data_IF_130510963088
#
_entry.id   IF_130510963088
#
_cell.length_a   1.000
_cell.length_b   1.000
_cell.length_c   1.000
_cell.angle_alpha   90.00
_cell.angle_beta   90.00
_cell.angle_gamma   90.00
#
_symmetry.space_group_name_H-M   'P 1'
#
loop_
_entity.id
_entity.type
_entity.pdbx_description
1 polymer ?
#
# COMPACT_ATOMS: atom_id res chain seq x y z
N UNK A 1 -15.81 18.40 2.57
CA UNK A 1 -16.80 18.93 3.26
C UNK A 1 -18.14 18.65 3.29
N UNK A 2 -18.92 18.52 4.53
CA UNK A 2 -20.23 17.56 4.74
C UNK A 2 -21.44 19.14 4.26
N UNK A 3 -22.65 18.41 3.50
CA UNK A 3 -23.61 19.41 3.63
C UNK A 3 -23.99 20.57 4.91
N UNK A 4 -24.61 21.19 4.31
CA UNK A 4 -25.16 22.38 5.22
C UNK A 4 -26.35 21.69 5.85
N UNK A 5 -26.27 21.76 7.13
CA UNK A 5 -27.50 20.93 7.91
C UNK A 5 -27.47 19.71 7.87
N UNK A 6 -26.32 18.88 7.57
CA UNK A 6 -25.74 17.60 7.94
C UNK A 6 -25.44 17.19 9.32
N UNK A 7 -26.03 16.37 10.12
CA UNK A 7 -25.88 15.74 11.54
C UNK A 7 -23.90 15.49 11.31
N UNK A 8 -23.33 15.38 12.16
CA UNK A 8 -22.01 15.20 12.50
C UNK A 8 -21.94 14.39 13.68
N UNK A 9 -22.06 13.04 13.45
CA UNK A 9 -21.23 12.02 14.83
C UNK A 9 -20.00 11.75 14.78
N UNK A 10 -19.27 11.55 15.99
CA UNK A 10 -17.54 11.43 15.94
C UNK A 10 -18.09 10.01 16.84
N UNK A 11 -17.84 9.02 15.93
CA UNK A 11 -18.11 7.58 16.21
C UNK A 11 -16.34 6.70 16.50
N UNK A 12 -15.94 7.71 17.17
CA UNK A 12 -14.55 6.87 17.89
C UNK A 12 -14.49 6.45 19.17
N UNK A 13 -15.74 6.28 19.88
CA UNK A 13 -16.21 6.22 20.95
C UNK A 13 -17.41 5.01 20.56
N UNK A 14 -17.88 4.98 19.84
CA UNK A 14 -19.32 4.07 19.52
C UNK A 14 -18.64 2.95 19.30
N UNK A 15 -19.56 2.09 20.06
CA UNK A 15 -19.29 0.80 19.41
C UNK A 15 -20.68 0.55 18.32
N UNK A 16 -20.16 -1.08 17.82
CA UNK A 16 -20.73 -1.07 17.08
C UNK A 16 -21.99 -1.83 16.76
N UNK A 17 -23.08 -1.90 18.17
CA UNK A 17 -24.05 -2.11 18.97
C UNK A 17 -24.77 -1.02 19.23
N UNK A 18 -24.10 0.55 19.43
CA UNK A 18 -24.62 1.59 19.33
C UNK A 18 -24.71 2.41 18.08
N UNK A 19 -24.12 2.01 17.04
CA UNK A 19 -24.30 2.32 15.61
C UNK A 19 -25.82 1.93 15.14
N UNK A 20 -26.35 1.01 15.98
CA UNK A 20 -27.72 0.27 15.08
C UNK A 20 -29.10 1.39 15.48
N UNK A 21 -29.06 1.77 16.55
CA UNK A 21 -30.12 2.85 16.71
C UNK A 21 -29.74 4.00 15.87
N UNK A 22 -28.56 4.50 15.33
CA UNK A 22 -28.21 5.49 14.41
C UNK A 22 -28.79 5.09 13.38
N UNK A 23 -28.44 3.91 12.71
CA UNK A 23 -29.04 3.44 11.11
C UNK A 23 -30.34 3.19 11.28
N UNK A 24 -31.08 2.62 12.70
CA UNK A 24 -32.15 2.81 12.41
C UNK A 24 -33.22 3.90 12.53
N UNK A 25 -32.74 4.95 13.32
CA UNK A 25 -33.77 6.29 12.85
C UNK A 25 -33.16 6.84 11.36
N UNK A 26 -32.12 6.51 11.12
CA UNK A 26 -32.01 7.29 9.39
C UNK A 26 -32.58 6.68 8.25
N UNK A 27 -32.81 5.01 8.37
CA UNK A 27 -33.96 4.80 7.76
C UNK A 27 -35.46 5.30 8.06
N UNK A 28 -35.91 5.02 8.87
CA UNK A 28 -37.11 5.69 9.48
C UNK A 28 -37.42 7.11 8.82
N UNK A 29 -36.24 8.20 8.65
CA UNK A 29 -36.58 9.52 8.66
C UNK A 29 -36.10 9.49 7.20
N UNK A 30 -35.95 8.63 6.04
CA UNK A 30 -35.45 8.39 4.90
C UNK A 30 -34.00 9.24 4.79
N UNK A 31 -33.12 9.21 5.74
CA UNK A 31 -31.73 9.76 5.54
C UNK A 31 -30.71 9.16 4.75
N UNK A 32 -29.90 9.48 4.38
CA UNK A 32 -28.26 9.09 4.19
C UNK A 32 -27.04 9.09 4.85
N UNK A 33 -26.74 7.99 5.04
CA UNK A 33 -25.58 8.20 5.81
C UNK A 33 -24.07 8.14 5.23
N UNK A 34 -23.31 8.95 5.81
CA UNK A 34 -21.95 8.79 5.23
C UNK A 34 -21.09 8.20 6.39
N UNK A 35 -20.71 6.81 6.13
CA UNK A 35 -19.56 6.67 6.97
C UNK A 35 -18.11 6.54 6.17
N UNK A 36 -17.69 7.87 6.96
CA UNK A 36 -16.40 8.15 6.86
C UNK A 36 -15.07 7.34 7.22
N UNK A 37 -14.43 6.48 6.68
CA UNK A 37 -13.17 5.89 7.09
C UNK A 37 -11.56 6.90 6.16
N UNK A 38 -11.08 6.45 6.99
CA UNK A 38 -9.44 7.41 6.83
C UNK A 38 -9.03 5.88 5.93
N UNK A 39 -8.60 6.61 4.83
CA UNK A 39 -7.88 5.43 3.67
C UNK A 39 -9.08 4.91 2.81
N UNK A 40 -8.43 3.49 2.94
CA UNK A 40 -9.62 2.46 1.67
C UNK A 40 -9.92 1.50 3.13
N UNK A 41 -11.76 1.84 3.07
CA UNK A 41 -12.78 0.94 3.95
C UNK A 41 -12.75 -0.59 3.73
N UNK A 42 -12.05 -1.19 2.41
CA UNK A 42 -12.21 -2.55 2.58
C UNK A 42 -10.34 -3.10 3.36
N UNK A 43 -9.84 -1.79 3.79
CA UNK A 43 -8.45 -2.33 4.64
C UNK A 43 -8.89 -2.23 6.22
N UNK A 44 -8.56 -3.06 6.81
CA UNK A 44 -9.57 -3.10 8.61
C UNK A 44 -10.19 -1.80 9.01
N UNK A 45 -11.19 -1.67 7.96
CA UNK A 45 -12.55 -0.73 8.02
C UNK A 45 -13.46 -0.97 8.87
N UNK A 46 -13.57 -2.71 9.20
CA UNK A 46 -14.65 -3.25 9.31
C UNK A 46 -15.92 -3.41 9.38
N UNK A 47 -15.77 -3.26 7.65
CA UNK A 47 -16.87 -2.63 6.72
C UNK A 47 -18.22 -3.79 7.06
N UNK A 48 -17.36 -5.36 6.54
CA UNK A 48 -18.33 -6.35 6.66
C UNK A 48 -19.07 -6.25 7.62
N UNK A 49 -18.80 -6.24 8.85
CA UNK A 49 -19.82 -5.93 10.31
C UNK A 49 -20.42 -4.99 9.91
N UNK A 50 -20.29 -3.99 9.69
CA UNK A 50 -21.49 -2.62 9.29
C UNK A 50 -22.30 -2.94 8.27
N UNK A 51 -21.49 -3.74 7.15
CA UNK A 51 -22.58 -4.24 6.61
C UNK A 51 -23.80 -5.06 6.57
N UNK A 52 -23.67 -6.58 7.39
CA UNK A 52 -24.29 -7.27 8.14
C UNK A 52 -24.90 -6.48 9.07
N UNK A 53 -24.83 -5.54 9.32
CA UNK A 53 -25.87 -4.77 10.73
C UNK A 53 -26.77 -3.97 9.37
N UNK A 54 -26.21 -3.64 8.37
CA UNK A 54 -27.01 -2.89 7.72
C UNK A 54 -27.99 -3.77 7.02
N UNK A 55 -27.80 -4.64 6.62
CA UNK A 55 -28.81 -6.10 5.90
C UNK A 55 -29.73 -6.66 6.63
N UNK A 56 -29.51 -6.23 8.11
CA UNK A 56 -30.56 -7.15 9.12
C UNK A 56 -31.77 -5.82 9.43
N UNK A 57 -31.54 -4.45 9.72
CA UNK A 57 -32.63 -3.51 9.79
C UNK A 57 -32.84 -2.61 8.67
N UNK A 58 -32.53 -3.74 7.50
CA UNK A 58 -33.04 -3.26 5.83
C UNK A 58 -32.74 -2.20 5.43
N UNK A 59 -31.53 -2.01 5.11
CA UNK A 59 -30.58 -0.69 4.91
C UNK A 59 -29.66 -1.01 3.79
N UNK A 60 -29.99 -0.08 2.83
CA UNK A 60 -28.94 -0.25 1.58
C UNK A 60 -27.85 -0.01 1.92
N UNK A 61 -26.82 -0.86 0.94
CA UNK A 61 -24.82 -0.65 1.65
C UNK A 61 -24.44 -0.50 0.57
N UNK A 62 -23.35 0.72 0.15
CA UNK A 62 -22.82 0.83 -0.68
C UNK A 62 -21.25 1.59 -0.25
N UNK A 63 -20.13 0.20 -0.97
CA UNK A 63 -18.97 0.75 -0.17
C UNK A 63 -18.25 1.71 -1.59
N UNK A 64 -17.97 2.71 -1.11
CA UNK A 64 -16.74 3.99 -1.74
C UNK A 64 -15.48 3.53 -1.94
N UNK A 65 -14.60 3.27 -2.92
CA UNK A 65 -13.33 2.77 -2.79
C UNK A 65 -12.28 4.42 -2.16
N UNK A 66 -11.66 4.31 -1.29
CA UNK A 66 -10.75 5.76 -1.20
C UNK A 66 -9.09 4.84 -1.28
N UNK A 67 -8.19 5.83 -1.29
CA UNK A 67 -6.89 5.31 -1.31
C UNK A 67 -5.91 5.23 -0.23
N UNK A 68 -5.58 3.90 -0.06
CA UNK A 68 -5.22 3.18 1.37
C UNK A 68 -3.79 3.97 1.72
N UNK A 69 -3.50 3.85 3.03
CA UNK A 69 -2.43 4.71 3.23
C UNK A 69 -1.17 4.07 2.75
N UNK A 70 -1.17 3.03 2.59
CA UNK A 70 0.09 2.23 1.59
C UNK A 70 0.70 2.90 0.31
N UNK A 71 -0.34 3.16 -0.26
CA UNK A 71 -0.13 3.65 -1.51
C UNK A 71 -0.13 5.37 -1.55
N UNK A 72 -0.84 5.96 -0.69
CA UNK A 72 -0.46 7.13 -0.66
C UNK A 72 0.66 7.50 0.29
N UNK A 73 1.69 6.63 0.58
CA UNK A 73 2.72 7.00 1.56
C UNK A 73 4.25 6.33 0.51
N UNK A 74 3.62 5.59 -0.86
CA UNK A 74 4.23 4.83 -1.59
C UNK A 74 4.35 6.50 -3.09
N UNK A 75 3.44 7.03 -3.22
CA UNK A 75 3.55 8.40 -3.45
C UNK A 75 4.16 9.03 -3.10
N UNK A 76 3.69 9.56 -1.83
CA UNK A 76 4.54 10.69 -1.60
C UNK A 76 6.36 10.52 -1.07
N UNK A 77 6.81 9.25 -1.35
CA UNK A 77 8.25 8.90 -1.36
C UNK A 77 8.72 8.19 -3.24
N UNK A 78 8.02 8.87 -3.90
CA UNK A 78 7.97 8.48 -5.67
C UNK A 78 8.31 7.05 -5.45
N UNK A 79 7.87 6.37 -4.65
CA UNK A 79 8.00 4.47 -4.97
C UNK A 79 7.56 3.80 -5.47
N UNK A 80 7.73 2.96 -6.76
CA UNK A 80 7.27 2.04 -6.90
C UNK A 80 7.46 0.73 -6.14
N UNK A 81 6.19 0.05 -5.60
CA UNK A 81 6.05 -1.15 -4.28
C UNK A 81 6.29 -2.52 -5.49
N UNK A 82 6.05 -2.59 -6.27
CA UNK A 82 5.89 -3.73 -7.42
C UNK A 82 7.23 -3.46 -8.78
N UNK A 83 8.27 -3.23 -8.31
CA UNK A 83 9.66 -3.66 -9.12
C UNK A 83 9.55 -4.65 -10.01
N UNK A 84 10.03 -4.82 -11.19
CA UNK A 84 9.97 -5.68 -11.84
C UNK A 84 11.52 -6.76 -11.75
N UNK A 85 11.49 -7.91 -11.67
CA UNK A 85 12.74 -8.50 -10.78
C UNK A 85 13.17 -8.09 -9.55
N UNK A 86 12.83 -7.47 -8.67
CA UNK A 86 12.97 -7.55 -7.44
C UNK A 86 11.78 -7.68 -6.75
N UNK A 87 10.53 -7.29 -6.29
CA UNK A 87 9.42 -7.73 -6.22
C UNK A 87 8.43 -7.43 -6.82
N UNK A 88 7.50 -8.43 -7.05
CA UNK A 88 6.05 -8.23 -7.92
C UNK A 88 5.10 -8.58 -7.26
N UNK A 89 5.42 -8.72 -5.24
CA UNK A 89 4.04 -8.82 -4.56
C UNK A 89 3.92 -8.03 -3.32
N UNK A 90 2.96 -7.32 -2.98
CA UNK A 90 2.71 -6.53 -2.38
C UNK A 90 1.71 -7.60 -0.97
N UNK A 91 2.38 -7.49 0.15
CA UNK A 91 1.63 -8.31 1.51
C UNK A 91 1.21 -7.08 2.32
N UNK A 92 -0.36 -7.24 2.40
CA UNK A 92 -0.74 -6.27 3.33
C UNK A 92 -1.04 -7.04 5.07
N UNK A 93 -0.32 -6.74 5.87
CA UNK A 93 -0.89 -7.36 7.25
C UNK A 93 -0.48 -6.44 8.53
N UNK A 94 -0.62 -6.50 9.36
CA UNK A 94 -0.25 -6.19 10.57
C UNK A 94 0.80 -7.16 11.80
N UNK A 95 1.19 -7.01 12.75
CA UNK A 95 2.10 -7.36 13.45
C UNK A 95 0.78 -8.17 14.29
N UNK A 96 1.22 -9.68 14.31
CA UNK A 96 0.14 -10.72 15.81
C UNK A 96 0.54 -9.96 17.27
N UNK A 97 -0.31 -10.70 18.02
CA UNK A 97 -0.71 -10.19 19.04
C UNK A 97 -1.62 -8.66 19.75
N UNK A 98 -2.45 -8.50 20.59
CA UNK A 98 -3.16 -7.72 20.95
C UNK A 98 -4.49 -8.09 20.79
N UNK A 99 -5.04 -7.32 20.88
CA UNK A 99 -6.32 -7.81 21.17
C UNK A 99 -7.38 -8.53 20.15
N UNK A 100 -6.80 -8.59 19.38
CA UNK A 100 -7.42 -9.16 17.63
C UNK A 100 -6.53 -10.56 17.47
N UNK A 101 -6.82 -11.76 17.62
CA UNK A 101 -5.91 -12.71 16.99
C UNK A 101 -5.65 -12.48 15.55
N UNK A 102 -4.20 -13.11 15.45
CA UNK A 102 -4.24 -13.20 13.68
C UNK A 102 -4.33 -15.06 13.40
N UNK A 103 -5.18 -15.31 12.31
CA UNK A 103 -5.00 -16.67 11.53
C UNK A 103 -3.61 -17.69 11.39
N UNK A 104 -3.70 -18.60 11.88
CA UNK A 104 -2.21 -19.57 12.07
C UNK A 104 -1.82 -19.07 10.54
N UNK A 105 -0.51 -18.86 10.21
CA UNK A 105 0.23 -18.72 9.52
C UNK A 105 0.01 -16.98 8.72
N UNK A 106 -0.89 -16.07 8.77
CA UNK A 106 -0.76 -15.26 8.86
C UNK A 106 0.45 -14.30 9.48
N UNK A 107 1.09 -14.45 10.53
CA UNK A 107 2.13 -13.50 11.55
C UNK A 107 3.42 -13.17 10.90
N UNK A 108 3.85 -11.95 10.77
CA UNK A 108 4.44 -11.12 10.74
C UNK A 108 5.84 -12.12 9.53
N UNK A 109 6.49 -13.04 10.74
CA UNK A 109 7.69 -13.40 10.35
C UNK A 109 7.46 -14.43 9.19
N UNK A 110 6.32 -15.31 9.50
CA UNK A 110 6.21 -16.15 8.35
C UNK A 110 5.77 -15.68 7.03
N UNK A 111 5.38 -14.51 6.96
CA UNK A 111 4.48 -13.16 5.64
C UNK A 111 5.84 -12.72 5.36
N UNK A 112 7.07 -12.26 6.06
CA UNK A 112 8.36 -11.51 5.39
C UNK A 112 9.34 -12.91 4.89
N UNK A 113 9.00 -13.91 5.01
CA UNK A 113 9.94 -15.46 4.30
C UNK A 113 9.86 -15.36 2.49
N UNK A 114 8.62 -14.49 2.20
CA UNK A 114 8.42 -14.29 0.91
C UNK A 114 9.36 -13.55 0.44
N UNK A 115 10.16 -12.44 1.13
CA UNK A 115 10.73 -11.48 0.68
C UNK A 115 10.59 -10.60 -0.39
N UNK A 116 9.27 -10.43 -0.63
CA UNK A 116 7.91 -9.28 -1.28
C UNK A 116 8.00 -7.93 -0.62
N UNK A 117 7.28 -6.98 -0.91
CA UNK A 117 7.32 -5.89 -0.34
C UNK A 117 6.15 -6.10 0.46
N UNK A 118 6.32 -5.16 1.82
CA UNK A 118 5.25 -5.39 2.66
C UNK A 118 4.71 -4.50 3.20
N UNK A 119 3.62 -4.16 3.63
CA UNK A 119 3.00 -2.95 4.45
C UNK A 119 2.28 -3.28 5.52
N UNK A 120 2.74 -2.82 6.87
CA UNK A 120 2.39 -3.28 7.75
C UNK A 120 1.25 -2.28 8.37
N UNK A 121 0.31 -2.37 8.85
CA UNK A 121 -0.09 -1.50 9.65
C UNK A 121 -0.51 -1.88 11.04
N UNK A 122 -1.32 -1.16 11.52
CA UNK A 122 -1.97 -0.92 13.42
C UNK A 122 -0.37 -1.68 14.03
N UNK A 123 0.62 -1.76 13.71
CA UNK A 123 1.67 -2.11 14.10
C UNK A 123 2.50 -0.69 14.88
N UNK A 124 2.33 0.05 14.78
CA UNK A 124 3.15 1.33 15.39
C UNK A 124 3.63 1.65 16.80
N UNK A 125 2.51 1.24 18.16
CA UNK A 125 3.08 0.82 19.25
C UNK A 125 3.87 -0.33 19.69
N UNK A 126 4.36 -1.34 18.56
CA UNK A 126 4.77 -2.22 18.99
C UNK A 126 6.34 -2.29 18.25
N UNK A 127 6.48 -1.64 17.78
CA UNK A 127 7.67 -0.99 16.87
C UNK A 127 9.22 -2.25 16.26
N UNK A 128 9.21 -2.17 18.03
CA UNK A 128 10.77 -2.91 18.08
C UNK A 128 9.94 -4.47 18.00
N UNK A 129 9.12 -5.33 18.37
CA UNK A 129 8.61 -6.35 18.20
C UNK A 129 8.62 -6.80 16.48
N UNK A 130 7.86 -5.42 15.94
CA UNK A 130 7.62 -5.71 14.33
C UNK A 130 9.14 -5.61 13.68
N UNK A 131 10.39 -4.99 14.09
CA UNK A 131 11.66 -5.02 13.49
C UNK A 131 11.63 -6.36 13.82
N UNK A 132 11.80 -7.03 14.84
CA UNK A 132 12.45 -8.28 15.53
C UNK A 132 11.83 -9.33 14.65
N UNK A 133 10.51 -9.32 14.23
CA UNK A 133 9.87 -10.42 13.69
C UNK A 133 10.07 -10.39 12.41
N UNK A 134 10.13 -8.90 11.52
CA UNK A 134 10.92 -9.08 10.10
C UNK A 134 11.97 -9.56 9.86
N UNK A 135 12.81 -9.32 11.18
CA UNK A 135 14.98 -9.85 10.80
C UNK A 135 14.40 -11.37 10.64
N UNK A 136 13.75 -11.42 11.83
CA UNK A 136 13.03 -13.49 12.19
C UNK A 136 12.71 -13.97 10.64
N UNK A 137 11.97 -13.29 10.36
CA UNK A 137 11.21 -13.68 8.66
C UNK A 137 12.69 -13.59 7.91
N UNK A 138 13.57 -13.56 7.89
CA UNK A 138 14.41 -13.34 6.93
C UNK A 138 15.20 -11.86 6.06
N UNK A 139 14.67 -10.67 6.42
CA UNK A 139 14.43 -9.49 6.20
C UNK A 139 16.02 -9.54 6.38
N UNK A 140 16.99 -8.69 5.58
CA UNK A 140 18.30 -8.71 6.51
C UNK A 140 18.00 -6.94 6.95
N UNK A 141 19.24 -6.71 7.58
CA UNK A 141 19.10 -5.73 8.65
C UNK A 141 19.36 -4.22 7.61
N UNK A 142 19.70 -4.24 6.51
CA UNK A 142 19.92 -2.98 5.57
C UNK A 142 19.10 -2.75 4.55
N UNK A 143 17.76 -3.94 4.31
CA UNK A 143 16.00 -3.49 3.92
C UNK A 143 15.76 -2.80 4.16
N UNK A 144 15.20 -1.66 2.95
CA UNK A 144 14.86 -0.38 2.98
C UNK A 144 13.51 -0.39 3.40
N UNK A 145 13.10 0.35 4.28
CA UNK A 145 11.94 0.76 4.88
C UNK A 145 11.31 2.22 4.88
N UNK A 146 10.17 2.16 4.60
CA UNK A 146 9.49 3.86 4.76
C UNK A 146 8.31 3.87 5.91
N UNK A 147 8.38 4.63 6.75
CA UNK A 147 7.61 4.83 7.63
C UNK A 147 6.72 5.80 6.99
N UNK A 148 5.48 5.51 6.94
CA UNK A 148 4.34 6.89 6.74
C UNK A 148 3.19 7.09 7.99
N UNK A 149 3.51 8.54 8.84
CA UNK A 149 2.50 8.94 9.39
C UNK A 149 1.53 10.06 9.67
N UNK A 150 0.47 9.18 10.07
CA UNK A 150 -0.95 10.82 9.53
C UNK A 150 -0.30 11.21 8.27
N UNK A 151 -0.28 10.27 6.85
CA UNK A 151 0.09 10.56 5.53
C UNK A 151 -1.54 11.19 5.33
N UNK A 152 -1.07 12.51 4.47
CA UNK A 152 -2.06 13.07 3.95
C UNK A 152 -2.58 13.87 4.42
N UNK A 153 -2.40 13.96 6.22
CA UNK A 153 -2.98 15.00 7.04
C UNK A 153 -2.04 16.19 7.44
N UNK A 154 -2.58 17.05 7.86
CA UNK A 154 -2.01 17.95 8.28
C UNK A 154 0.00 18.16 8.73
N UNK A 155 -0.20 16.90 9.88
CA UNK A 155 0.94 16.68 10.51
C UNK A 155 2.13 15.27 9.97
N UNK A 156 1.23 15.44 8.50
CA UNK A 156 2.59 13.95 7.54
C UNK A 156 3.90 14.02 7.74
N UNK A 157 4.31 13.15 8.27
CA UNK A 157 5.74 12.78 8.39
C UNK A 157 6.02 11.84 7.73
N UNK A 158 7.40 11.57 6.73
CA UNK A 158 7.43 11.15 6.26
C UNK A 158 9.42 10.55 6.64
N UNK A 159 9.55 8.78 6.71
CA UNK A 159 10.60 8.20 6.70
C UNK A 159 11.22 7.00 5.77
N UNK A 160 12.41 7.30 5.71
CA UNK A 160 13.58 6.47 5.24
C UNK A 160 14.28 6.23 6.11
N UNK A 161 14.44 4.81 6.49
CA UNK A 161 15.22 4.11 7.18
C UNK A 161 15.29 2.45 6.88
N UNK A 162 16.76 1.71 7.05
CA UNK A 162 17.05 0.37 7.10
C UNK A 162 15.96 -0.07 8.26
N UNK A 163 16.03 -1.43 7.92
CA UNK A 163 15.11 -2.21 8.98
C UNK A 163 15.83 -2.19 10.07
N UNK A 164 17.29 -2.26 10.54
CA UNK A 164 17.73 -2.11 11.48
C UNK A 164 17.51 -0.71 12.09
N UNK A 165 17.25 0.20 11.53
CA UNK A 165 16.87 1.29 12.42
C UNK A 165 15.16 1.85 12.64
N UNK A 166 14.19 0.71 12.08
CA UNK A 166 12.99 0.58 12.18
C UNK A 166 12.52 1.28 13.46
N UNK A 167 12.71 0.66 14.31
CA UNK A 167 12.40 0.82 15.91
C UNK A 167 12.87 2.17 16.46
N UNK A 168 14.19 2.29 15.92
CA UNK A 168 14.66 3.61 16.97
C UNK A 168 14.17 5.31 15.86
N UNK A 169 14.05 4.75 14.81
CA UNK A 169 13.68 5.81 13.62
C UNK A 169 11.92 6.15 14.68
N UNK A 170 11.34 4.92 14.79
CA UNK A 170 9.69 5.45 15.32
C UNK A 170 10.05 5.72 16.62
N UNK A 171 10.56 5.64 17.72
CA UNK A 171 10.80 5.65 18.96
C UNK A 171 10.87 7.15 18.92
N UNK A 172 12.33 7.77 18.09
CA UNK A 172 12.86 9.36 18.61
C UNK A 172 11.89 10.04 17.95
N UNK A 173 10.81 9.42 16.99
CA UNK A 173 9.89 10.58 16.09
C UNK A 173 8.57 10.44 16.93
N UNK A 174 8.38 9.23 17.86
CA UNK A 174 7.58 9.25 18.97
C UNK A 174 5.89 8.70 18.38
N UNK A 175 6.39 7.96 16.89
CA UNK A 175 5.31 7.51 16.08
C UNK A 175 4.79 5.99 16.86
N UNK A 176 3.71 6.58 17.95
CA UNK A 176 2.90 5.17 18.15
C UNK A 176 1.63 4.78 17.88
N UNK A 177 0.83 5.67 16.70
CA UNK A 177 0.00 5.37 16.04
C UNK A 177 -0.16 6.10 14.96
N UNK A 178 -1.36 6.06 13.94
CA UNK A 178 -1.25 6.18 12.57
C UNK A 178 -0.25 5.91 11.70
N UNK A 179 0.16 5.36 11.85
CA UNK A 179 1.89 4.92 11.21
C UNK A 179 1.51 3.76 10.24
N UNK A 180 1.82 3.61 8.84
CA UNK A 180 1.83 2.76 7.86
C UNK A 180 3.76 2.21 7.94
N UNK A 181 4.14 1.37 7.78
CA UNK A 181 5.33 0.91 7.24
C UNK A 181 5.61 0.00 6.18
N UNK A 182 6.41 0.58 5.31
CA UNK A 182 6.56 -0.37 4.15
C UNK A 182 8.13 -1.02 4.18
N UNK A 183 7.89 -2.06 3.93
CA UNK A 183 9.60 -2.73 4.01
C UNK A 183 9.65 -3.70 2.79
N UNK A 184 10.89 -3.87 2.11
CA UNK A 184 11.14 -4.73 1.00
C UNK A 184 12.62 -4.18 0.10
N UNK A 185 12.44 -4.72 -0.63
CA UNK A 185 13.79 -4.81 -1.44
C UNK A 185 13.60 -3.40 -3.21
N UNK A 186 11.92 -3.58 -3.14
CA UNK A 186 11.77 -2.33 -4.39
C UNK A 186 11.34 -1.03 -3.71
N UNK A 187 11.77 -0.94 -2.39
CA UNK A 187 11.59 0.75 -2.14
C UNK A 187 13.35 1.36 -1.88
N UNK A 188 14.46 0.16 -2.68
CA UNK A 188 15.56 0.65 -2.30
C UNK A 188 15.66 1.92 -3.70
N UNK A 189 16.59 3.34 -2.64
CA UNK A 189 16.98 4.19 -3.46
C UNK A 189 17.58 4.22 -4.72
N UNK A 190 18.22 4.61 -5.92
CA UNK A 190 18.85 4.91 -6.90
C UNK A 190 18.32 4.22 -8.42
N UNK A 191 19.17 3.98 -8.90
CA UNK A 191 18.50 3.70 -10.63
C UNK A 191 18.04 1.93 -10.83
N UNK A 192 17.10 1.86 -11.49
CA UNK A 192 16.48 0.81 -11.61
C UNK A 192 17.49 -0.17 -12.18
N UNK A 193 18.16 -0.89 -11.64
CA UNK A 193 18.97 -1.93 -12.57
C UNK A 193 18.06 -2.97 -13.68
N UNK A 194 16.40 -2.90 -13.25
CA UNK A 194 15.62 -3.63 -14.47
C UNK A 194 14.56 -2.99 -14.68
N UNK A 195 13.96 -3.46 -15.85
CA UNK A 195 12.91 -3.09 -16.95
C UNK A 195 11.94 -3.53 -16.93
N UNK A 196 10.51 -3.18 -16.88
CA UNK A 196 9.40 -3.55 -17.65
C UNK A 196 9.65 -4.41 -18.65
N UNK A 197 9.18 -4.97 -19.04
CA UNK A 197 8.81 -5.86 -20.34
C UNK A 197 8.34 -5.17 -21.39
N UNK A 198 6.93 -4.71 -20.51
CA UNK A 198 5.93 -3.43 -21.73
C UNK A 198 6.53 -2.41 -22.25
N UNK A 199 7.50 -1.96 -21.57
CA UNK A 199 7.94 -0.40 -22.37
C UNK A 199 9.29 -1.09 -22.75
N UNK A 200 9.85 -1.98 -22.93
CA UNK A 200 10.55 -2.60 -24.18
C UNK A 200 10.31 -2.46 -25.58
N UNK A 201 11.36 -1.97 -26.35
CA UNK A 201 11.16 -1.65 -27.79
C UNK A 201 10.79 -3.72 -28.67
N UNK A 202 11.44 -4.50 -27.89
CA UNK A 202 10.96 -5.81 -28.81
C UNK A 202 9.76 -6.52 -28.22
N UNK A 203 8.84 -5.78 -27.26
CA UNK A 203 7.70 -6.21 -26.69
C UNK A 203 6.80 -5.44 -27.67
N UNK A 204 6.21 -6.52 -28.00
CA UNK A 204 4.56 -6.96 -28.78
C UNK A 204 3.33 -6.49 -28.11
N UNK A 205 2.43 -5.70 -28.11
CA UNK A 205 1.14 -5.78 -27.77
C UNK A 205 0.03 -4.89 -28.58
N UNK A 206 -1.17 -5.41 -28.02
CA UNK A 206 -2.26 -4.75 -28.71
C UNK A 206 -1.74 -3.33 -29.41
N UNK A 207 -1.23 -2.56 -29.17
CA UNK A 207 -1.28 -0.90 -29.19
C UNK A 207 0.19 -0.73 -30.20
N UNK A 208 0.79 -1.71 -30.16
CA UNK A 208 2.52 -1.43 -30.61
C UNK A 208 3.06 -2.65 -31.08
N UNK A 209 3.82 -2.41 -32.60
CA UNK A 209 3.92 -3.61 -33.13
C UNK A 209 6.06 -4.09 -32.06
N UNK A 210 6.10 -4.86 -32.14
CA UNK A 210 7.66 -4.74 -31.35
C UNK A 210 8.86 -4.51 -32.51
N UNK A 211 10.18 -4.17 -32.33
CA UNK A 211 11.09 -3.71 -33.02
C UNK A 211 11.41 -5.17 -33.39
N UNK A 212 12.33 -5.57 -34.54
CA UNK A 212 12.91 -6.84 -35.10
C UNK A 212 13.77 -7.12 -34.48
N UNK A 213 14.59 -6.10 -34.07
CA UNK A 213 15.93 -6.30 -33.88
C UNK A 213 15.95 -6.67 -32.34
N UNK A 214 15.21 -5.17 -31.29
CA UNK A 214 15.03 -5.52 -29.78
C UNK A 214 14.42 -6.70 -29.84
N UNK A 215 13.56 -7.22 -30.09
CA UNK A 215 12.85 -8.35 -30.22
C UNK A 215 13.80 -9.63 -30.24
N UNK A 216 14.53 -9.64 -30.86
CA UNK A 216 15.70 -10.66 -31.41
C UNK A 216 16.61 -10.78 -29.92
N UNK A 217 16.75 -9.87 -29.76
CA UNK A 217 17.66 -9.35 -28.18
C UNK A 217 16.94 -9.93 -27.11
N UNK A 218 15.80 -9.40 -26.68
CA UNK A 218 15.08 -9.93 -25.99
C UNK A 218 14.88 -11.36 -25.85
N UNK A 219 14.64 -12.30 -26.83
CA UNK A 219 14.82 -13.32 -27.05
C UNK A 219 16.04 -13.81 -27.00
N UNK A 220 17.05 -13.37 -26.60
CA UNK A 220 18.69 -13.81 -26.65
C UNK A 220 18.85 -14.25 -24.87
N UNK A 221 18.46 -12.70 -24.48
CA UNK A 221 19.13 -12.34 -23.07
C UNK A 221 17.87 -12.86 -21.84
N UNK A 222 16.92 -12.83 -22.68
CA UNK A 222 15.80 -13.62 -21.27
C UNK A 222 15.36 -12.25 -20.32
N UNK A 223 16.64 -11.08 -20.16
CA UNK A 223 16.19 -10.07 -19.10
C UNK A 223 16.21 -8.78 -19.74
N UNK A 224 15.10 -7.66 -19.09
CA UNK A 224 15.23 -6.88 -20.06
C UNK A 224 15.93 -5.29 -19.25
N UNK A 225 17.33 -5.76 -19.41
CA UNK A 225 18.52 -4.69 -18.95
C UNK A 225 18.09 -3.58 -19.76
N UNK A 226 18.81 -2.06 -19.59
CA UNK A 226 18.50 -0.98 -19.65
C UNK A 226 18.81 -0.82 -21.73
N UNK A 227 17.36 -1.02 -22.34
CA UNK A 227 18.15 -0.68 -23.82
C UNK A 227 18.05 0.84 -23.92
N UNK A 228 19.37 0.95 -24.56
CA UNK A 228 19.99 2.46 -25.58
C UNK A 228 19.74 2.07 -26.58
N UNK A 229 18.82 2.70 -27.16
CA UNK A 229 18.63 3.10 -28.77
C UNK A 229 20.10 3.98 -28.53
N UNK A 230 21.36 2.78 -29.61
CA UNK A 230 21.85 3.69 -30.26
C UNK A 230 21.32 4.69 -31.57
N UNK A 231 22.26 5.96 -31.01
CA UNK A 231 21.78 6.85 -31.63
C UNK A 231 22.34 7.38 -33.18
N UNK A 232 22.37 5.95 -33.64
CA UNK A 232 22.56 6.09 -34.72
C UNK A 232 21.87 5.95 -36.33
N UNK A 233 20.48 6.55 -36.23
CA UNK A 233 19.95 6.37 -37.21
C UNK A 233 20.35 7.96 -38.62
N UNK A 234 20.84 7.10 -39.62
CA UNK A 234 21.21 8.51 -40.59
C UNK A 234 20.35 8.95 -41.26
N UNK A 235 18.84 8.54 -41.40
CA UNK A 235 17.82 8.97 -42.32
C UNK A 235 16.97 10.03 -41.49
N UNK A 236 17.47 11.46 -41.26
CA UNK A 236 16.64 12.59 -41.19
C UNK A 236 17.22 13.53 -42.18
N UNK A 237 17.51 13.51 -43.33
CA UNK A 237 17.95 14.20 -44.69
C UNK A 237 16.38 14.51 -45.07
N UNK A 238 16.05 15.67 -44.90
CA UNK A 238 15.97 16.69 -46.42
C UNK A 238 14.51 16.71 -47.08
N UNK A 239 13.45 16.99 -47.25
CA UNK A 239 12.36 17.45 -48.09
C UNK A 239 12.56 18.59 -47.61
N UNK A 240 12.73 19.71 -48.64
CA UNK A 240 12.33 21.01 -48.75
C UNK A 240 10.94 21.41 -49.57
#
# INVERSE_FOLDING_TARGET
RHKEGAELIDSASIPLEDLEPLYTRARDEGLVVARVHTGDPSIYGATAEQRDLCRRIGIDFETIPGISAFSAAAARMDVEITVPEVSQSLILTRLEGGRTPMPDGETVAPSARHGATMAIYLSAARNKALQEALLEGGYLPETPCIIGYAVTWPEEMMFRCDLAHLSETMRNHKLWKHAVVLVGPALAEGPISTRSHLYHPGFRHEYRAADAQAHADLKAHGTCGVYHRNSTNPDTKGNS
#
